data_IF_461883263025
#
_entry.id   IF_461883263025
#
_cell.length_a   1.000
_cell.length_b   1.000
_cell.length_c   1.000
_cell.angle_alpha   90.00
_cell.angle_beta   90.00
_cell.angle_gamma   90.00
#
_symmetry.space_group_name_H-M   'P 1'
#
loop_
_entity.id
_entity.type
_entity.pdbx_description
1 polymer ?
#
# COMPACT_ATOMS: atom_id res chain seq x y z
N UNK A 1 -26.29 -51.18 -31.39
CA UNK A 1 -27.60 -49.94 -31.63
C UNK A 1 -27.33 -49.95 -30.05
N UNK A 2 -26.45 -48.38 -29.89
CA UNK A 2 -26.65 -48.13 -29.08
C UNK A 2 -25.66 -46.86 -28.71
N UNK A 3 -24.68 -46.53 -29.42
CA UNK A 3 -23.88 -45.57 -30.20
C UNK A 3 -24.55 -44.09 -30.58
N UNK A 4 -25.18 -43.91 -31.12
CA UNK A 4 -25.88 -43.15 -31.64
C UNK A 4 -27.04 -42.25 -30.83
N UNK A 5 -27.36 -42.92 -29.63
CA UNK A 5 -27.85 -42.68 -28.60
C UNK A 5 -27.10 -41.26 -27.35
N UNK A 6 -25.66 -41.34 -27.62
CA UNK A 6 -24.91 -40.97 -26.99
C UNK A 6 -24.05 -39.80 -27.77
N UNK A 7 -24.20 -39.42 -28.48
CA UNK A 7 -23.58 -38.61 -30.01
C UNK A 7 -24.63 -37.33 -29.87
N UNK A 8 -25.97 -38.07 -30.08
CA UNK A 8 -27.39 -36.82 -29.79
C UNK A 8 -27.47 -36.41 -28.44
N UNK A 9 -26.87 -37.20 -27.29
CA UNK A 9 -27.08 -36.10 -25.76
C UNK A 9 -26.06 -35.31 -25.36
N UNK A 10 -24.89 -35.21 -26.66
CA UNK A 10 -23.86 -33.85 -26.34
C UNK A 10 -24.05 -33.16 -27.25
N UNK A 11 -24.86 -33.55 -28.43
CA UNK A 11 -25.15 -32.14 -29.26
C UNK A 11 -25.76 -31.26 -28.28
N UNK A 12 -26.77 -31.55 -28.21
CA UNK A 12 -27.96 -30.75 -27.34
C UNK A 12 -27.60 -29.82 -25.65
N UNK A 13 -26.51 -30.27 -25.81
CA UNK A 13 -25.78 -29.58 -24.63
C UNK A 13 -24.98 -28.42 -24.92
N UNK A 14 -24.39 -28.17 -25.90
CA UNK A 14 -23.54 -27.06 -26.77
C UNK A 14 -24.34 -25.57 -26.96
N UNK A 15 -25.70 -25.75 -27.43
CA UNK A 15 -26.07 -25.24 -27.78
C UNK A 15 -26.57 -23.74 -26.82
N UNK A 16 -26.62 -23.83 -25.15
CA UNK A 16 -27.07 -23.26 -24.03
C UNK A 16 -26.24 -22.25 -23.70
N UNK A 17 -24.72 -22.01 -23.93
CA UNK A 17 -24.03 -21.55 -23.63
C UNK A 17 -24.19 -20.26 -24.31
N UNK A 18 -25.01 -19.41 -23.86
CA UNK A 18 -24.67 -18.02 -24.55
C UNK A 18 -23.54 -17.68 -24.05
N UNK A 19 -23.20 -16.81 -25.10
CA UNK A 19 -21.72 -15.59 -24.66
C UNK A 19 -21.59 -15.52 -23.22
N UNK A 20 -20.40 -15.78 -23.20
CA UNK A 20 -20.18 -15.80 -21.74
C UNK A 20 -20.60 -14.72 -21.36
N UNK A 21 -20.87 -13.82 -19.96
CA UNK A 21 -20.97 -12.62 -19.51
C UNK A 21 -20.06 -12.03 -19.64
N UNK A 22 -20.24 -10.81 -19.97
CA UNK A 22 -19.15 -9.64 -20.46
C UNK A 22 -19.10 -9.10 -18.88
N UNK A 23 -18.16 -9.77 -18.56
CA UNK A 23 -17.89 -10.30 -16.80
C UNK A 23 -16.46 -9.49 -16.53
N UNK A 24 -15.41 -10.00 -17.66
CA UNK A 24 -13.82 -10.17 -17.68
C UNK A 24 -13.31 -8.99 -18.27
N UNK A 25 -13.97 -8.61 -19.50
CA UNK A 25 -12.88 -8.29 -20.69
C UNK A 25 -12.97 -6.49 -20.65
N UNK A 26 -13.67 -6.04 -19.60
CA UNK A 26 -14.02 -4.22 -19.85
C UNK A 26 -13.41 -4.01 -18.45
N UNK A 27 -12.12 -4.27 -18.28
CA UNK A 27 -11.83 -2.94 -16.93
C UNK A 27 -10.90 -2.78 -17.86
N UNK A 28 -10.46 -1.32 -18.77
CA UNK A 28 -8.55 -1.52 -19.35
C UNK A 28 -8.15 -1.30 -17.68
N UNK A 29 -7.13 -2.21 -18.05
CA UNK A 29 -5.87 -2.32 -17.13
C UNK A 29 -5.82 -1.15 -16.27
N UNK A 30 -5.40 -0.12 -17.10
CA UNK A 30 -5.30 1.38 -16.37
C UNK A 30 -5.95 1.46 -15.43
N UNK A 31 -7.51 1.36 -15.87
CA UNK A 31 -8.80 2.00 -14.69
C UNK A 31 -8.24 0.93 -13.46
N UNK A 32 -7.88 -0.27 -13.37
CA UNK A 32 -7.70 -1.63 -12.36
C UNK A 32 -6.49 -0.71 -11.39
N UNK A 33 -5.16 -0.30 -12.08
CA UNK A 33 -4.31 0.06 -11.69
C UNK A 33 -4.25 1.53 -11.22
N UNK A 34 -5.11 2.56 -11.70
CA UNK A 34 -5.61 3.88 -11.00
C UNK A 34 -5.98 3.65 -9.53
N UNK A 35 -6.83 2.67 -9.60
CA UNK A 35 -8.08 2.44 -8.27
C UNK A 35 -7.04 1.43 -7.39
N UNK A 36 -6.37 1.07 -7.52
CA UNK A 36 -5.17 0.42 -6.73
C UNK A 36 -3.73 1.44 -5.99
N UNK A 37 -3.60 1.87 -6.82
CA UNK A 37 -2.11 2.83 -6.53
C UNK A 37 -2.59 3.72 -5.45
N UNK A 38 -1.79 3.73 -4.77
CA UNK A 38 -1.66 5.14 -3.23
C UNK A 38 -1.08 6.36 -4.00
N UNK A 39 -1.59 7.28 -3.82
CA UNK A 39 -1.32 8.81 -3.76
C UNK A 39 -0.07 8.73 -3.08
N UNK A 40 1.37 8.99 -3.69
CA UNK A 40 2.85 8.86 -2.98
C UNK A 40 2.71 10.32 -1.62
N UNK A 41 2.35 11.36 -2.48
CA UNK A 41 2.68 12.63 -1.47
C UNK A 41 1.31 12.63 -0.18
N UNK A 42 0.61 11.98 -0.51
CA UNK A 42 -1.19 11.66 0.38
C UNK A 42 -0.44 11.02 1.38
N UNK A 43 0.10 9.46 1.28
CA UNK A 43 0.72 8.76 2.19
C UNK A 43 1.78 9.23 2.99
N UNK A 44 2.61 9.79 2.06
CA UNK A 44 4.11 10.57 2.69
C UNK A 44 3.47 11.31 4.18
N UNK A 45 2.54 12.14 3.58
CA UNK A 45 2.51 13.29 4.63
C UNK A 45 1.26 12.90 5.65
N UNK A 46 0.52 11.90 4.94
CA UNK A 46 0.24 11.09 6.20
C UNK A 46 0.48 10.41 7.00
N UNK A 47 1.39 9.77 7.04
CA UNK A 47 2.91 9.05 8.01
C UNK A 47 3.46 10.05 8.80
N UNK A 48 4.21 11.05 7.93
CA UNK A 48 4.64 12.36 8.79
C UNK A 48 4.13 12.78 9.66
N UNK A 49 3.01 13.11 9.61
CA UNK A 49 2.15 13.62 10.64
C UNK A 49 1.78 12.42 11.79
N UNK A 50 1.17 11.43 11.26
CA UNK A 50 0.59 10.44 11.92
C UNK A 50 2.22 10.80 12.73
N UNK A 51 3.76 10.03 12.93
CA UNK A 51 5.17 9.55 13.62
C UNK A 51 5.28 11.06 14.24
N UNK A 52 5.06 12.09 13.42
CA UNK A 52 5.52 13.37 14.08
C UNK A 52 4.35 13.71 15.49
N UNK A 53 3.15 13.49 15.30
CA UNK A 53 2.43 13.51 16.53
C UNK A 53 2.62 12.60 17.78
N UNK A 54 2.65 11.37 17.54
CA UNK A 54 3.24 10.12 18.26
C UNK A 54 4.49 10.59 19.07
N UNK A 55 5.09 11.46 18.49
CA UNK A 55 6.83 11.67 19.26
C UNK A 55 6.40 12.56 19.98
N UNK A 56 5.71 13.78 19.39
CA UNK A 56 5.58 14.98 20.25
C UNK A 56 4.87 14.24 21.38
N UNK A 57 3.66 13.49 21.26
CA UNK A 57 2.81 13.03 22.53
C UNK A 57 3.95 12.03 23.41
N UNK A 58 4.62 11.05 22.94
CA UNK A 58 5.46 10.38 23.91
C UNK A 58 6.42 11.51 24.58
N UNK A 59 7.15 12.62 23.81
CA UNK A 59 8.44 13.25 24.29
C UNK A 59 7.41 13.89 25.83
N UNK A 60 6.30 14.49 25.64
CA UNK A 60 5.47 15.47 26.61
C UNK A 60 5.09 14.40 28.05
N UNK A 61 4.70 13.31 27.51
CA UNK A 61 4.50 12.27 28.34
C UNK A 61 5.72 11.85 29.24
N UNK A 62 7.15 12.00 28.41
CA UNK A 62 8.08 11.96 29.11
C UNK A 62 8.69 12.61 29.94
N UNK A 63 8.61 13.96 29.38
CA UNK A 63 9.28 15.25 30.30
C UNK A 63 8.07 15.26 31.38
N UNK A 64 6.98 14.93 31.57
CA UNK A 64 6.56 14.59 32.57
C UNK A 64 6.41 13.71 33.86
N UNK A 65 7.01 12.79 33.47
CA UNK A 65 7.17 11.40 34.19
C UNK A 65 8.77 11.01 34.78
N UNK A 66 9.28 12.09 33.43
CA UNK A 66 10.84 11.50 33.96
C UNK A 66 11.45 10.15 33.49
N UNK A 67 10.56 9.64 32.85
CA UNK A 67 10.94 7.95 32.04
C UNK A 67 12.18 8.68 30.93
N UNK A 68 13.04 8.25 31.03
CA UNK A 68 13.95 8.41 29.78
C UNK A 68 14.82 7.33 28.84
N UNK A 69 13.93 6.15 29.41
CA UNK A 69 14.95 5.76 28.68
C UNK A 69 14.71 4.68 27.43
N UNK A 70 13.78 5.00 26.70
CA UNK A 70 12.93 4.72 25.52
C UNK A 70 13.53 5.78 24.64
N UNK A 71 14.21 7.12 25.17
CA UNK A 71 14.00 8.85 24.45
C UNK A 71 16.26 8.79 24.50
N UNK A 72 16.69 8.48 24.74
CA UNK A 72 17.74 8.31 24.84
C UNK A 72 17.78 7.56 23.52
N UNK A 73 17.28 6.17 22.73
CA UNK A 73 17.68 6.41 21.19
C UNK A 73 16.50 7.14 20.69
N UNK A 74 16.20 8.17 20.79
CA UNK A 74 15.51 9.00 20.27
C UNK A 74 16.41 9.96 19.96
N UNK A 75 17.70 10.38 20.74
CA UNK A 75 18.97 11.51 21.14
C UNK A 75 19.73 11.09 20.38
N UNK A 76 20.30 10.08 19.80
CA UNK A 76 21.14 8.95 18.84
C UNK A 76 20.42 9.18 17.62
N UNK A 77 18.80 8.88 17.45
CA UNK A 77 18.38 9.18 16.11
C UNK A 77 18.38 10.47 15.54
N UNK A 78 17.42 11.04 16.45
CA UNK A 78 17.42 12.83 16.15
C UNK A 78 18.81 13.99 16.14
N UNK A 79 18.90 14.52 15.69
CA UNK A 79 19.97 15.15 15.74
C UNK A 79 19.25 16.49 16.45
N UNK A 80 20.16 17.16 17.81
CA UNK A 80 19.59 18.10 18.49
C UNK A 80 18.27 18.07 19.27
N UNK A 81 18.06 16.48 18.99
CA UNK A 81 17.08 16.26 20.32
C UNK A 81 17.00 16.28 21.73
N UNK A 82 16.82 16.82 22.69
CA UNK A 82 16.72 16.86 24.09
C UNK A 82 15.51 17.27 24.72
N UNK A 83 15.28 16.31 25.93
CA UNK A 83 13.98 16.51 26.80
C UNK A 83 14.18 18.02 27.64
N UNK A 84 15.41 18.24 27.92
CA UNK A 84 15.17 19.40 29.07
C UNK A 84 15.16 20.80 28.80
N UNK A 85 14.98 20.40 27.13
CA UNK A 85 14.21 22.32 26.55
C UNK A 85 13.83 22.12 25.28
N UNK A 86 12.29 22.59 25.54
CA UNK A 86 11.38 23.20 24.09
C UNK A 86 12.52 22.93 23.19
N UNK A 87 13.48 23.85 22.75
CA UNK A 87 13.99 23.91 21.25
C UNK A 87 14.29 22.36 20.75
N UNK A 88 14.75 21.19 21.72
CA UNK A 88 15.44 20.08 21.61
C UNK A 88 14.28 19.18 20.95
N UNK A 89 13.15 19.36 22.02
CA UNK A 89 11.68 18.68 21.64
C UNK A 89 11.23 19.22 20.32
N UNK A 90 11.40 20.36 19.53
CA UNK A 90 10.63 20.79 18.50
C UNK A 90 11.43 20.21 17.36
N UNK A 91 13.05 19.90 17.78
CA UNK A 91 14.13 19.74 16.27
C UNK A 91 13.59 18.06 16.79
N UNK A 92 13.30 17.08 17.42
CA UNK A 92 12.87 15.98 17.35
C UNK A 92 11.58 15.78 16.65
N UNK A 93 10.65 16.56 17.04
CA UNK A 93 9.41 16.64 16.15
C UNK A 93 9.78 16.77 14.31
N UNK A 94 10.84 17.74 14.52
CA UNK A 94 11.06 18.03 12.92
C UNK A 94 11.70 16.44 12.55
N UNK A 95 12.30 15.74 12.75
CA UNK A 95 13.17 14.76 12.63
C UNK A 95 12.38 13.59 12.37
N UNK A 96 11.47 13.62 13.17
CA UNK A 96 10.16 12.45 13.01
C UNK A 96 9.22 12.94 12.20
N UNK A 97 9.05 13.76 12.25
CA UNK A 97 8.18 14.07 10.44
C UNK A 97 8.84 14.26 9.44
N UNK A 98 9.88 14.52 9.49
CA UNK A 98 10.66 14.16 7.88
C UNK A 98 10.78 12.53 7.42
N UNK A 99 11.17 12.14 8.92
CA UNK A 99 11.37 10.29 8.62
C UNK A 99 10.42 9.79 8.08
N UNK A 100 8.92 10.11 8.79
CA UNK A 100 7.37 9.71 8.58
C UNK A 100 7.14 9.95 6.89
N UNK A 101 7.55 11.24 6.43
CA UNK A 101 7.28 11.67 5.15
C UNK A 101 8.34 10.80 3.90
N UNK A 102 9.64 10.41 4.63
CA UNK A 102 10.55 9.81 3.91
C UNK A 102 10.00 8.24 3.78
N UNK A 103 9.80 7.78 4.67
CA UNK A 103 9.24 6.36 4.83
C UNK A 103 8.05 6.21 4.17
N UNK A 104 6.73 6.86 4.23
CA UNK A 104 5.29 7.23 3.83
C UNK A 104 6.11 7.28 2.03
N UNK A 105 6.80 8.12 1.85
CA UNK A 105 6.52 7.85 0.20
C UNK A 105 7.16 6.77 -0.48
N UNK A 106 8.58 6.11 0.35
CA UNK A 106 9.05 4.92 0.25
C UNK A 106 7.99 3.71 -0.10
N UNK A 107 7.02 3.64 0.87
CA UNK A 107 6.45 2.97 0.82
C UNK A 107 5.33 2.80 -0.32
N UNK A 108 4.90 4.13 -0.67
CA UNK A 108 3.95 4.16 -1.65
C UNK A 108 4.52 4.29 -2.89
N UNK A 109 5.72 3.96 -3.20
CA UNK A 109 6.34 4.43 -4.33
C UNK A 109 7.11 2.80 -4.55
N UNK A 110 6.90 1.75 -3.49
CA UNK A 110 7.60 0.30 -3.32
C UNK A 110 6.51 -0.44 -3.64
N UNK A 111 5.25 -0.19 -2.91
CA UNK A 111 3.67 -0.51 -3.09
C UNK A 111 3.65 -0.34 -4.71
N UNK A 112 3.25 0.85 -5.32
CA UNK A 112 2.75 1.19 -6.62
C UNK A 112 3.21 0.55 -7.72
N UNK A 113 4.82 0.23 -6.77
CA UNK A 113 5.65 -0.30 -8.27
C UNK A 113 5.40 -2.00 -8.39
N UNK A 114 5.17 -2.30 -7.46
CA UNK A 114 4.78 -3.74 -6.69
C UNK A 114 3.57 -4.11 -7.64
N UNK A 115 2.36 -3.39 -7.63
CA UNK A 115 0.98 -3.09 -7.96
C UNK A 115 1.28 -2.88 -9.81
N UNK A 116 2.03 -2.71 -10.26
CA UNK A 116 2.59 -2.35 -11.44
C UNK A 116 2.68 -3.51 -12.41
N UNK A 117 4.14 -4.22 -11.59
CA UNK A 117 4.00 -5.26 -12.18
C UNK A 117 3.45 -6.38 -12.27
N UNK A 118 2.79 -7.21 -11.27
CA UNK A 118 1.59 -7.84 -11.04
C UNK A 118 0.59 -7.56 -12.24
N UNK A 119 0.16 -6.39 -12.16
CA UNK A 119 -1.16 -6.65 -13.60
C UNK A 119 -0.37 -6.16 -14.70
N UNK A 120 0.97 -6.52 -15.37
CA UNK A 120 1.59 -6.50 -16.90
C UNK A 120 1.96 -8.12 -16.79
N UNK A 121 2.41 -8.52 -15.87
CA UNK A 121 1.86 -10.13 -15.33
C UNK A 121 1.38 -11.34 -15.99
N UNK A 122 -0.32 -10.65 -15.24
CA UNK A 122 -1.25 -10.85 -15.50
C UNK A 122 -2.51 -10.86 -16.97
N UNK A 123 -1.51 -9.97 -17.89
CA UNK A 123 -1.94 -9.32 -19.20
C UNK A 123 -1.46 -9.90 -20.41
N UNK A 124 -0.15 -10.88 -20.10
CA UNK A 124 0.75 -11.61 -21.26
C UNK A 124 -0.02 -12.96 -20.93
N UNK A 125 -0.44 -13.73 -19.84
CA UNK A 125 -1.21 -14.84 -19.74
C UNK A 125 -2.38 -14.93 -20.27
N UNK A 126 -3.25 -13.99 -20.75
CA UNK A 126 -4.18 -13.85 -21.22
C UNK A 126 -4.20 -13.74 -22.83
N UNK A 127 -3.14 -13.30 -23.42
CA UNK A 127 -3.29 -13.65 -24.59
C UNK A 127 -2.42 -14.26 -25.21
N UNK A 128 -1.54 -15.37 -25.05
CA UNK A 128 -0.81 -16.81 -24.57
C UNK A 128 -2.14 -17.68 -25.11
N UNK A 129 -2.84 -17.45 -24.62
CA UNK A 129 -4.19 -18.59 -25.08
C UNK A 129 -5.21 -18.36 -25.70
N UNK A 130 -5.28 -17.02 -25.96
CA UNK A 130 -6.35 -16.33 -26.99
C UNK A 130 -6.17 -16.76 -28.18
#
# INVERSE_FOLDING_TARGET
MNDDLYLMANEHTKAEEGPPPATDTFYPNSTLVRRLTFSPLALGLGLAFAWGMLFLIISLIAAASGGAALLDVFQALYPGFNLGNYTGIFAGVIWSFLYGLITGLLVALFYNSLVRQSVESGGESTETYA
#
